data_IF_706028941813
#
_entry.id   IF_706028941813
#
_cell.length_a   1.000
_cell.length_b   1.000
_cell.length_c   1.000
_cell.angle_alpha   90.00
_cell.angle_beta   90.00
_cell.angle_gamma   90.00
#
_symmetry.space_group_name_H-M   'P 1'
#
loop_
_entity.id
_entity.type
_entity.pdbx_description
1 polymer ?
#
# COMPACT_ATOMS: atom_id res chain seq x y z
N UNK A 1 -17.49 7.70 21.96
CA UNK A 1 -17.03 7.58 21.01
C UNK A 1 -17.59 6.34 20.50
N UNK A 2 -17.81 6.10 19.42
CA UNK A 2 -17.88 4.42 18.48
C UNK A 2 -17.61 3.80 18.06
N UNK A 3 -16.75 3.30 18.73
CA UNK A 3 -15.41 2.33 18.59
C UNK A 3 -16.71 0.94 18.53
N UNK A 4 -17.54 1.16 17.21
CA UNK A 4 -17.96 -0.47 16.45
C UNK A 4 -17.08 -1.76 17.11
N UNK A 5 -17.81 -2.35 17.69
CA UNK A 5 -16.97 -3.68 18.04
C UNK A 5 -16.46 -4.06 16.93
N UNK A 6 -17.18 -4.16 15.84
CA UNK A 6 -16.55 -4.66 14.33
C UNK A 6 -15.31 -3.91 14.31
N UNK A 7 -15.25 -2.27 13.63
CA UNK A 7 -13.76 -1.91 13.62
C UNK A 7 -12.97 -2.45 14.03
N UNK A 8 -12.93 -2.68 15.22
CA UNK A 8 -11.94 -2.84 16.67
C UNK A 8 -11.57 -4.48 16.12
N UNK A 9 -12.41 -5.05 15.71
CA UNK A 9 -11.85 -6.23 15.37
C UNK A 9 -11.25 -6.15 14.05
N UNK A 10 -11.85 -6.11 12.85
CA UNK A 10 -10.74 -5.43 12.02
C UNK A 10 -9.11 -4.80 12.15
N UNK A 11 -9.25 -3.59 12.33
CA UNK A 11 -8.18 -3.08 13.17
C UNK A 11 -7.42 -4.07 14.05
N UNK A 12 -7.75 -5.14 14.85
CA UNK A 12 -7.10 -6.41 15.57
C UNK A 12 -6.31 -7.40 14.74
N UNK A 13 -7.59 -8.08 13.68
CA UNK A 13 -7.19 -9.05 13.14
C UNK A 13 -6.22 -8.13 12.23
N UNK A 14 -6.19 -7.16 11.37
CA UNK A 14 -5.20 -6.29 10.39
C UNK A 14 -3.78 -6.21 11.37
N UNK A 15 -3.84 -5.91 12.42
CA UNK A 15 -2.22 -5.75 13.44
C UNK A 15 -1.73 -7.30 13.65
N UNK A 16 -2.99 -8.04 13.66
CA UNK A 16 -2.05 -9.69 13.92
C UNK A 16 -2.17 -10.08 12.68
N UNK A 17 -2.09 -9.89 11.33
CA UNK A 17 -1.98 -10.21 9.57
C UNK A 17 -0.27 -9.53 9.34
N UNK A 18 -0.12 -8.53 10.33
CA UNK A 18 1.07 -7.79 10.06
C UNK A 18 1.86 -8.20 10.87
N UNK A 19 1.77 -8.70 11.92
CA UNK A 19 2.49 -9.07 13.29
C UNK A 19 3.36 -10.46 12.41
N UNK A 20 2.44 -11.72 11.75
CA UNK A 20 2.65 -12.69 11.38
C UNK A 20 3.53 -12.35 10.04
N UNK A 21 4.16 -11.25 9.22
CA UNK A 21 5.01 -10.81 8.88
C UNK A 21 6.44 -10.30 9.55
N UNK A 22 6.11 -10.50 10.62
CA UNK A 22 7.17 -9.23 11.72
C UNK A 22 7.12 -8.04 11.64
N UNK A 23 6.12 -7.61 11.75
CA UNK A 23 5.98 -5.88 11.18
C UNK A 23 4.93 -5.62 12.50
N UNK A 24 5.56 -5.37 13.34
CA UNK A 24 4.84 -4.34 14.43
C UNK A 24 4.07 -3.34 14.10
N UNK A 25 3.08 -2.75 14.00
CA UNK A 25 2.90 -1.45 13.91
C UNK A 25 1.92 -1.39 15.16
N UNK A 26 1.82 0.28 15.54
CA UNK A 26 1.08 0.71 16.84
C UNK A 26 -0.77 0.52 16.04
N UNK A 27 -1.32 0.70 16.70
CA UNK A 27 -2.99 0.28 16.85
C UNK A 27 -3.27 1.55 16.04
N UNK A 28 -2.99 3.04 16.53
CA UNK A 28 -3.22 4.52 15.92
C UNK A 28 -2.77 4.13 14.69
N UNK A 29 -1.61 3.67 13.87
CA UNK A 29 -1.75 3.72 12.63
C UNK A 29 -2.50 2.73 11.60
N UNK A 30 -2.80 1.77 12.18
CA UNK A 30 -4.29 0.87 11.46
C UNK A 30 -5.08 1.54 11.40
N UNK A 31 -5.36 2.20 12.64
CA UNK A 31 -6.89 2.99 12.73
C UNK A 31 -7.03 4.29 12.01
N UNK A 32 -5.47 5.03 11.74
CA UNK A 32 -5.11 6.06 11.00
C UNK A 32 -5.45 5.84 9.50
N UNK A 33 -4.60 4.63 8.92
CA UNK A 33 -4.82 3.69 7.33
C UNK A 33 -6.48 3.47 7.75
N UNK A 34 -7.24 3.24 8.24
CA UNK A 34 -8.23 2.36 7.51
C UNK A 34 -9.36 4.07 7.79
N UNK A 35 -9.23 4.42 8.32
CA UNK A 35 -9.68 6.26 8.43
C UNK A 35 -9.87 6.51 6.76
N UNK A 36 -8.38 6.55 6.43
CA UNK A 36 -7.63 7.03 5.17
C UNK A 36 -8.49 6.69 4.28
N UNK A 37 -8.34 5.25 4.12
CA UNK A 37 -9.28 4.19 3.28
C UNK A 37 -11.08 4.08 3.33
N UNK A 38 -11.28 4.83 4.21
CA UNK A 38 -13.21 5.51 4.46
C UNK A 38 -13.37 6.22 3.27
N UNK A 39 -12.49 7.27 3.66
CA UNK A 39 -12.26 8.44 3.02
C UNK A 39 -12.39 8.43 1.93
N UNK A 40 -11.45 7.69 1.16
CA UNK A 40 -10.82 7.75 -0.02
C UNK A 40 -11.58 6.65 -0.96
N UNK A 41 -12.30 5.47 -0.43
CA UNK A 41 -12.87 4.53 -0.81
C UNK A 41 -13.87 3.79 0.12
N UNK A 42 -15.04 4.81 0.01
CA UNK A 42 -15.94 4.17 1.05
C UNK A 42 -16.45 2.87 0.89
N UNK A 43 -16.38 2.53 -0.49
CA UNK A 43 -17.26 1.42 -1.43
C UNK A 43 -16.37 0.12 -0.39
N UNK A 44 -15.11 0.46 -0.44
CA UNK A 44 -14.34 -0.67 0.62
C UNK A 44 -14.89 -1.31 1.72
N UNK A 45 -15.33 -0.74 2.61
CA UNK A 45 -15.59 -1.21 3.93
C UNK A 45 -17.00 -1.51 3.87
N UNK A 46 -17.78 -0.89 2.33
CA UNK A 46 -19.32 -1.66 2.12
C UNK A 46 -19.13 -3.15 1.47
N UNK A 47 -18.23 -3.31 0.88
CA UNK A 47 -17.75 -4.61 0.21
C UNK A 47 -17.98 -5.43 1.08
N UNK A 48 -17.21 -5.73 2.59
CA UNK A 48 -17.53 -6.24 3.44
C UNK A 48 -16.24 -7.80 3.32
N UNK A 49 -15.44 -7.70 2.28
CA UNK A 49 -14.38 -9.04 1.86
C UNK A 49 -12.96 -8.19 1.75
N UNK A 50 -12.02 -8.57 2.37
CA UNK A 50 -10.20 -8.65 1.89
C UNK A 50 -9.68 -9.39 0.72
N UNK A 51 -10.28 -9.56 -0.23
CA UNK A 51 -9.93 -10.02 -1.27
C UNK A 51 -8.70 -9.74 -2.70
N UNK A 52 -8.04 -10.51 -2.84
CA UNK A 52 -6.87 -9.81 -3.70
C UNK A 52 -7.14 -9.01 -5.08
N UNK A 53 -8.21 -9.18 -5.81
CA UNK A 53 -8.82 -8.04 -6.93
C UNK A 53 -9.40 -6.92 -6.20
N UNK A 54 -10.25 -6.78 -4.58
CA UNK A 54 -10.55 -5.79 -3.92
C UNK A 54 -9.59 -5.26 -3.86
N UNK A 55 -8.57 -5.02 -2.91
CA UNK A 55 -7.39 -4.88 -2.36
C UNK A 55 -6.24 -4.27 -3.66
N UNK A 56 -6.50 -5.01 -4.32
CA UNK A 56 -5.70 -4.55 -5.65
C UNK A 56 -6.63 -3.19 -7.03
N UNK A 57 -8.17 -3.07 -6.41
CA UNK A 57 -8.80 -1.68 -6.56
C UNK A 57 -8.72 -1.08 -5.47
N UNK A 58 -8.81 -0.75 -4.68
CA UNK A 58 -8.45 0.09 -3.10
C UNK A 58 -7.28 0.47 -3.66
N UNK A 59 -6.17 -0.32 -4.02
CA UNK A 59 -4.84 0.17 -4.29
C UNK A 59 -4.93 1.26 -5.84
N UNK A 60 -5.60 1.13 -6.40
CA UNK A 60 -5.91 2.32 -7.52
C UNK A 60 -6.10 3.52 -7.04
N UNK A 61 -7.24 3.69 -6.44
CA UNK A 61 -8.07 4.52 -5.71
C UNK A 61 -7.24 5.04 -4.64
N UNK A 62 -6.03 4.29 -3.94
CA UNK A 62 -4.42 5.31 -3.54
C UNK A 62 -3.70 6.07 -4.24
N UNK A 63 -3.61 5.27 -5.15
CA UNK A 63 -2.54 6.00 -5.77
C UNK A 63 -3.30 6.94 -6.05
N UNK A 64 -4.47 7.04 -7.04
CA UNK A 64 -5.15 8.31 -7.91
C UNK A 64 -5.20 9.32 -6.53
N UNK A 65 -5.78 8.78 -4.85
CA UNK A 65 -5.37 9.97 -4.43
C UNK A 65 -4.00 10.68 -3.95
N UNK A 66 -2.90 9.63 -3.81
CA UNK A 66 -1.92 10.17 -4.12
C UNK A 66 -1.46 11.30 -4.90
N UNK A 67 -1.62 11.17 -6.18
CA UNK A 67 -1.53 11.69 -7.18
C UNK A 67 -2.21 12.99 -7.39
N UNK A 68 -2.99 13.18 -6.93
CA UNK A 68 -3.96 14.71 -5.91
C UNK A 68 -3.55 14.94 -5.06
N UNK A 69 -2.75 14.31 -4.43
CA UNK A 69 -1.90 15.39 -3.05
C UNK A 69 -2.87 14.70 -1.99
N UNK A 70 -4.40 14.29 -2.01
CA UNK A 70 -4.64 13.79 -0.70
C UNK A 70 -5.06 12.98 0.04
N UNK A 71 -4.14 11.88 -0.50
CA UNK A 71 -3.55 10.74 0.69
C UNK A 71 -2.04 11.03 1.41
N UNK A 72 -2.78 10.89 3.27
CA UNK A 72 -1.92 10.93 4.02
C UNK A 72 -0.42 10.16 3.95
N UNK A 73 0.60 10.56 4.18
CA UNK A 73 1.67 9.94 4.20
C UNK A 73 1.48 8.38 4.61
N UNK A 74 2.77 7.64 4.45
CA UNK A 74 2.15 6.35 5.25
C UNK A 74 1.24 5.57 4.72
N UNK A 75 -0.04 5.73 4.33
CA UNK A 75 -1.28 4.73 3.71
C UNK A 75 -0.72 3.80 2.59
N UNK A 76 -0.12 4.25 1.90
CA UNK A 76 0.25 3.25 0.65
C UNK A 76 1.50 2.12 1.09
N UNK A 77 2.22 2.28 1.98
CA UNK A 77 3.16 1.83 2.75
C UNK A 77 2.34 0.60 3.76
N UNK A 78 1.58 1.00 3.98
CA UNK A 78 0.66 0.25 4.61
C UNK A 78 -0.26 -0.83 3.74
N UNK A 79 -0.62 -0.50 2.70
CA UNK A 79 -1.55 -1.12 2.18
C UNK A 79 -0.55 -2.13 0.74
N UNK A 80 0.45 -1.81 0.87
CA UNK A 80 1.67 -2.60 0.64
C UNK A 80 1.76 -3.71 1.32
N UNK A 81 2.05 -3.67 2.38
CA UNK A 81 2.45 -4.69 3.76
C UNK A 81 1.12 -5.50 3.68
N UNK A 82 0.15 -4.61 4.01
CA UNK A 82 -1.50 -5.65 3.30
C UNK A 82 -1.72 -6.58 2.68
N UNK A 83 -1.50 -5.70 1.21
CA UNK A 83 -1.23 -6.86 0.14
C UNK A 83 0.17 -7.78 0.01
N UNK A 84 1.27 -8.25 0.63
CA UNK A 84 1.44 -9.03 0.71
C UNK A 84 1.18 -9.83 1.43
N UNK A 85 0.32 -10.08 2.47
CA UNK A 85 -0.36 -10.80 3.50
C UNK A 85 -1.54 -11.51 2.52
N UNK A 86 -2.13 -10.91 1.97
CA UNK A 86 -3.24 -11.41 1.36
C UNK A 86 -2.55 -12.31 0.20
N UNK A 87 -1.35 -11.84 -0.54
CA UNK A 87 -0.62 -12.92 -1.49
C UNK A 87 -0.25 -13.96 -0.73
N UNK A 88 0.12 -14.14 0.46
CA UNK A 88 0.20 -15.41 1.30
C UNK A 88 -0.85 -16.18 2.35
N UNK A 89 -1.60 -16.28 1.12
CA UNK A 89 -2.79 -16.79 2.01
C UNK A 89 -2.43 -18.18 3.22
N UNK A 90 -2.11 -19.24 2.06
CA UNK A 90 -1.27 -20.21 3.16
C UNK A 90 -0.55 -19.94 4.97
N UNK A 91 0.46 -18.83 4.99
CA UNK A 91 0.30 -18.51 6.32
C UNK A 91 -0.47 -17.42 6.72
N UNK A 92 -1.39 -16.64 6.25
CA UNK A 92 -2.32 -15.49 6.61
C UNK A 92 -3.84 -16.21 6.67
N UNK A 93 -4.44 -16.78 6.18
CA UNK A 93 -5.78 -17.42 6.27
C UNK A 93 -6.22 -17.18 7.25
N UNK A 94 -6.08 -17.28 8.11
CA UNK A 94 -6.77 -17.30 9.57
C UNK A 94 -6.99 -16.03 9.62
N UNK A 95 -6.18 -15.58 10.07
CA UNK A 95 -6.31 -13.69 10.22
C UNK A 95 -6.83 -13.18 8.96
N UNK A 96 -6.58 -13.72 7.73
CA UNK A 96 -7.88 -13.47 6.42
C UNK A 96 -9.34 -13.18 6.69
N UNK A 97 -9.49 -14.26 7.34
CA UNK A 97 -10.81 -14.83 7.70
C UNK A 97 -11.37 -13.92 8.62
N UNK A 98 -10.75 -13.45 9.86
CA UNK A 98 -10.47 -12.46 10.71
C UNK A 98 -11.44 -11.15 10.43
N UNK A 99 -10.07 -10.85 9.75
CA UNK A 99 -10.82 -9.57 8.96
C UNK A 99 -11.28 -9.44 7.86
N UNK A 100 -12.12 -10.25 6.96
CA UNK A 100 -13.50 -10.64 6.27
C UNK A 100 -14.29 -10.58 7.11
N UNK A 101 -14.62 -11.33 8.32
CA UNK A 101 -15.39 -11.23 9.36
C UNK A 101 -15.89 -10.14 9.87
N UNK A 102 -14.46 -9.29 10.63
CA UNK A 102 -14.84 -7.90 10.74
C UNK A 102 -15.37 -6.88 10.15
N UNK A 103 -14.96 -7.23 8.29
CA UNK A 103 -15.92 -5.90 7.84
C UNK A 103 -17.30 -6.14 7.18
N UNK A 104 -17.36 -7.94 7.50
CA UNK A 104 -19.04 -8.51 7.14
C UNK A 104 -19.63 -8.07 7.68
N UNK A 105 -19.11 -7.55 9.38
CA UNK A 105 -19.78 -6.58 10.88
C UNK A 105 -19.93 -5.60 10.39
N UNK A 106 -19.28 -4.62 10.19
CA UNK A 106 -19.04 -3.39 9.86
C UNK A 106 -20.11 -3.38 8.36
N UNK A 107 -20.13 -3.84 7.44
CA UNK A 107 -21.46 -3.73 6.81
C UNK A 107 -22.50 -3.79 7.14
N UNK A 108 -22.81 -5.14 8.01
CA UNK A 108 -24.28 -5.06 8.39
C UNK A 108 -24.60 -4.04 9.45
N UNK A 109 -23.40 -3.77 10.22
CA UNK A 109 -23.59 -2.22 11.09
C UNK A 109 -24.24 -1.40 10.08
N UNK A 110 -23.55 -0.83 8.85
CA UNK A 110 -23.78 0.40 8.08
C UNK A 110 -24.67 0.26 7.84
N UNK A 111 -25.28 -0.90 7.20
CA UNK A 111 -26.90 -0.95 6.95
C UNK A 111 -27.76 -0.77 7.83
N UNK A 112 -27.95 -1.42 8.80
CA UNK A 112 -28.99 -0.89 10.07
C UNK A 112 -28.58 0.37 10.18
N UNK A 113 -27.43 1.31 10.55
CA UNK A 113 -27.67 2.40 10.76
C UNK A 113 -27.76 3.44 9.54
N UNK A 114 -28.84 3.12 8.28
CA UNK A 114 -29.31 3.79 7.32
C UNK A 114 -30.91 4.72 7.97
N UNK A 115 -31.35 4.36 8.86
CA UNK A 115 -32.73 4.24 9.64
C UNK A 115 -32.92 5.27 10.73
N UNK A 116 -31.37 6.09 11.27
CA UNK A 116 -32.23 6.79 12.48
C UNK A 116 -30.38 7.88 12.52
N UNK A 117 -30.93 9.40 12.74
CA UNK A 117 -30.54 10.19 12.99
C UNK A 117 -28.97 10.57 13.57
N UNK A 118 -28.08 11.51 12.21
CA UNK A 118 -27.19 12.41 13.34
C UNK A 118 -26.78 12.15 14.73
N UNK A 119 -25.37 12.45 14.24
CA UNK A 119 -24.46 13.50 14.35
C UNK A 119 -22.85 13.86 14.13
N UNK A 120 -22.55 14.67 13.97
CA UNK A 120 -20.96 15.10 13.43
C UNK A 120 -20.40 15.25 14.82
N UNK A 121 -18.94 14.88 14.67
CA UNK A 121 -18.25 15.25 15.36
C UNK A 121 -16.50 15.23 14.77
N UNK A 122 -15.75 16.20 14.62
CA UNK A 122 -14.17 16.42 14.08
C UNK A 122 -13.67 15.57 15.40
N UNK A 123 -12.27 15.04 14.74
CA UNK A 123 -11.49 14.65 15.41
C UNK A 123 -10.20 14.90 14.79
N UNK A 124 -9.71 15.97 15.53
CA UNK A 124 -8.42 17.16 14.63
C UNK A 124 -7.11 15.96 15.20
N UNK A 125 -6.51 16.06 13.67
CA UNK A 125 -4.47 15.00 13.20
C UNK A 125 -3.98 14.77 14.42
N UNK A 126 -3.76 13.65 13.88
CA UNK A 126 -1.67 13.57 14.01
C UNK A 126 -1.74 12.63 12.80
N UNK A 127 -1.34 13.47 11.93
CA UNK A 127 -0.17 13.25 10.54
C UNK A 127 1.66 12.52 10.95
N UNK A 128 2.22 13.04 11.97
CA UNK A 128 3.18 12.53 12.14
C UNK A 128 3.63 11.23 12.55
N UNK A 129 2.87 10.60 12.63
CA UNK A 129 2.84 9.47 13.11
C UNK A 129 3.64 8.03 11.84
N UNK A 130 2.24 8.42 10.54
CA UNK A 130 2.77 7.82 9.44
C UNK A 130 4.04 7.91 8.84
N UNK A 131 4.10 9.40 8.83
CA UNK A 131 5.51 9.90 8.23
C UNK A 131 6.88 9.13 9.14
N UNK A 132 6.92 8.88 10.17
CA UNK A 132 8.09 8.45 10.97
C UNK A 132 8.19 7.10 10.55
N UNK A 133 6.95 5.96 10.05
CA UNK A 133 6.79 4.82 9.82
C UNK A 133 7.54 4.72 7.91
N UNK A 134 6.69 5.78 7.48
CA UNK A 134 7.63 5.87 5.81
C UNK A 134 8.71 6.07 5.83
N UNK A 135 9.80 6.87 6.49
CA UNK A 135 10.51 7.31 6.52
C UNK A 135 11.71 6.38 7.23
N UNK A 136 10.95 5.11 8.12
CA UNK A 136 11.68 3.85 8.49
C UNK A 136 11.79 3.23 7.91
N UNK A 137 10.71 3.02 6.67
CA UNK A 137 10.50 1.51 5.57
C UNK A 137 11.13 2.16 4.35
N UNK A 138 11.55 3.46 4.70
CA UNK A 138 12.18 3.82 3.09
C UNK A 138 13.76 3.86 3.56
N UNK A 139 14.56 3.66 4.99
CA UNK A 139 15.24 3.44 4.97
C UNK A 139 15.57 2.19 5.37
N UNK A 140 14.54 0.73 5.10
CA UNK A 140 15.10 -0.72 5.35
C UNK A 140 14.66 -0.77 4.00
N UNK A 141 14.83 -0.16 2.84
CA UNK A 141 14.00 -0.35 1.08
C UNK A 141 15.73 -0.77 0.41
N UNK A 142 16.58 -1.00 1.10
CA UNK A 142 17.94 -1.11 0.38
C UNK A 142 18.65 -2.52 1.08
N UNK A 143 18.52 -3.60 0.46
CA UNK A 143 19.66 -4.81 0.12
C UNK A 143 18.30 -5.62 -1.25
N UNK A 144 17.83 -4.54 -2.22
CA UNK A 144 17.70 -5.29 -3.86
C UNK A 144 19.07 -4.52 -4.18
N UNK A 145 19.48 -5.65 -4.85
CA UNK A 145 20.69 -5.57 -5.61
C UNK A 145 20.54 -4.73 -6.93
N UNK A 146 20.87 -3.87 -7.00
CA UNK A 146 20.27 -3.61 -8.73
C UNK A 146 20.84 -4.38 -9.75
N UNK A 147 19.97 -5.04 -10.39
CA UNK A 147 19.81 -5.38 -11.57
C UNK A 147 20.41 -4.73 -12.60
N UNK A 148 22.32 -5.17 -13.40
CA UNK A 148 23.04 -4.52 -13.22
C UNK A 148 22.16 -4.01 -15.17
N UNK A 149 22.62 -2.60 -15.42
CA UNK A 149 22.56 -2.08 -16.72
C UNK A 149 22.61 -2.83 -17.56
N UNK A 150 21.64 -3.18 -18.70
CA UNK A 150 21.88 -3.59 -20.02
C UNK A 150 23.50 -3.22 -20.53
N UNK A 151 23.57 -4.23 -21.49
CA UNK A 151 24.58 -3.34 -21.98
C UNK A 151 24.17 -1.91 -23.11
N UNK A 152 25.00 -1.02 -22.68
CA UNK A 152 24.75 0.05 -23.51
C UNK A 152 25.77 0.02 -24.41
N UNK A 153 24.58 0.29 -25.62
CA UNK A 153 25.41 0.93 -27.04
C UNK A 153 25.55 1.81 -26.86
N UNK A 154 27.22 1.99 -27.10
CA UNK A 154 27.36 3.17 -27.41
C UNK A 154 27.20 4.22 -28.64
N UNK A 155 26.54 5.12 -29.04
CA UNK A 155 26.32 5.84 -30.21
C UNK A 155 27.48 7.50 -30.00
N UNK A 156 28.82 6.97 -30.50
CA UNK A 156 29.51 8.21 -30.56
C UNK A 156 29.45 8.15 -32.05
N UNK A 157 29.16 9.12 -33.32
CA UNK A 157 29.87 9.28 -34.14
C UNK A 157 31.10 10.30 -34.19
N UNK A 158 32.11 9.66 -35.34
CA UNK A 158 33.42 10.03 -35.39
C UNK A 158 33.38 10.10 -37.23
N UNK A 159 32.93 11.36 -37.46
CA UNK A 159 33.26 11.46 -39.23
C UNK A 159 35.06 12.32 -39.32
N UNK A 160 35.65 11.37 -39.70
CA UNK A 160 37.28 11.81 -40.39
C UNK A 160 37.29 10.62 -41.44
N UNK A 161 37.45 10.78 -42.29
CA UNK A 161 37.43 11.97 -43.38
C UNK A 161 39.16 11.95 -44.03
N UNK A 162 39.39 11.35 -45.28
CA UNK A 162 40.50 11.94 -45.79
C UNK A 162 41.55 10.58 -45.69
N UNK A 163 41.68 10.09 -47.29
CA UNK A 163 43.67 9.65 -47.88
C UNK A 163 44.39 9.14 -47.47
N UNK A 164 44.88 8.08 -48.32
CA UNK A 164 45.13 8.02 -49.67
C UNK A 164 46.52 7.11 -49.70
N UNK A 165 46.38 6.29 -50.35
CA UNK A 165 47.47 5.95 -51.26
C UNK A 165 48.54 4.43 -50.61
N UNK A 166 47.73 3.14 -51.35
CA UNK A 166 48.70 2.39 -51.82
C UNK A 166 49.80 1.98 -51.50
N UNK A 167 51.09 1.01 -51.51
CA UNK A 167 51.52 -0.03 -52.32
C UNK A 167 51.91 -0.69 -50.95
N UNK A 168 51.59 -2.47 -50.70
CA UNK A 168 52.80 -3.03 -52.09
C UNK A 168 53.81 -4.32 -51.05
N UNK A 169 53.48 -5.43 -51.56
CA UNK A 169 54.00 -6.60 -50.34
C UNK A 169 55.11 -6.97 -51.43
N UNK A 170 56.60 -7.46 -50.14
CA UNK A 170 57.69 -8.09 -50.64
C UNK A 170 58.07 -9.30 -49.49
N UNK A 171 58.44 -10.31 -49.06
CA UNK A 171 58.38 -11.88 -49.69
C UNK A 171 57.57 -12.44 -48.69
#
# INVERSE_FOLDING_TARGET
>A
MGNSTSAQTVCQALKYLLKLKGIRLKKEIVENFLKAVDQISPWFLVTGHLTMPIWKKLGKDLRFAKEQGVLPKGVLPVWKLVKNCIGDEERCGVELHKVNEGLNQVREEHSQKSETEGNSSEGEMLEDDLESIANSLEKMKLKVEPSAPGPHHPPLYTLRGAEGCSLHPEI
#
